data_IF_655298124069
#
_entry.id   IF_655298124069
#
_cell.length_a   1.000
_cell.length_b   1.000
_cell.length_c   1.000
_cell.angle_alpha   90.00
_cell.angle_beta   90.00
_cell.angle_gamma   90.00
#
_symmetry.space_group_name_H-M   'P 1'
#
loop_
_entity.id
_entity.type
_entity.pdbx_description
1 polymer ?
#
# COMPACT_ATOMS: atom_id res chain seq x y z
N UNK A 1 -13.41 -2.37 17.62
CA UNK A 1 -12.98 -3.37 17.07
C UNK A 1 -14.01 -4.24 18.06
N UNK A 2 -14.62 -5.59 17.72
CA UNK A 2 -15.75 -6.65 18.55
C UNK A 2 -14.72 -7.59 18.85
N UNK A 3 -14.67 -7.83 19.97
CA UNK A 3 -13.75 -9.02 20.88
C UNK A 3 -14.04 -10.45 19.93
N UNK A 4 -14.99 -11.21 18.98
CA UNK A 4 -14.96 -11.91 18.53
C UNK A 4 -14.11 -11.77 16.88
N UNK A 5 -13.85 -10.43 16.81
CA UNK A 5 -13.40 -10.17 15.81
C UNK A 5 -11.72 -10.06 15.35
N UNK A 6 -11.74 -9.84 16.59
CA UNK A 6 -9.97 -10.02 17.35
C UNK A 6 -9.34 -11.51 17.33
N UNK A 7 -10.17 -12.26 17.71
CA UNK A 7 -10.12 -13.88 18.19
C UNK A 7 -10.20 -14.51 16.92
N UNK A 8 -11.05 -14.12 15.68
CA UNK A 8 -10.61 -14.28 14.60
C UNK A 8 -9.43 -14.09 13.68
N UNK A 9 -9.06 -12.47 14.02
CA UNK A 9 -7.97 -12.05 13.20
C UNK A 9 -6.69 -12.78 13.87
N UNK A 10 -6.83 -12.82 14.85
CA UNK A 10 -5.24 -13.63 15.94
C UNK A 10 -5.17 -15.23 15.58
N UNK A 11 -6.38 -15.81 15.22
CA UNK A 11 -6.20 -17.46 14.35
C UNK A 11 -6.10 -17.25 13.02
N UNK A 12 -6.42 -16.22 12.40
CA UNK A 12 -6.10 -16.56 10.95
C UNK A 12 -4.57 -15.81 10.44
N UNK A 13 -3.69 -14.92 11.39
CA UNK A 13 -2.26 -14.37 11.57
C UNK A 13 -2.11 -16.00 11.72
N UNK A 14 -2.10 -16.87 12.93
CA UNK A 14 -1.34 -18.05 13.64
C UNK A 14 -1.05 -18.92 12.31
N UNK A 15 -2.75 -19.23 11.48
CA UNK A 15 -2.17 -19.83 10.39
C UNK A 15 -1.46 -19.32 9.41
N UNK A 16 -1.73 -18.12 9.28
CA UNK A 16 -0.78 -17.93 7.95
C UNK A 16 0.74 -17.80 8.39
N UNK A 17 0.81 -17.41 9.54
CA UNK A 17 2.69 -17.81 10.11
C UNK A 17 3.10 -19.19 9.58
N UNK A 18 2.11 -20.10 10.28
CA UNK A 18 2.46 -21.62 10.22
C UNK A 18 2.81 -22.01 8.80
N UNK A 19 1.63 -21.78 7.51
CA UNK A 19 2.15 -21.96 6.40
C UNK A 19 2.64 -21.31 5.68
N UNK A 20 3.38 -20.44 5.68
CA UNK A 20 4.99 -19.55 5.19
C UNK A 20 6.04 -19.99 5.69
N UNK A 21 5.80 -20.19 7.50
CA UNK A 21 7.48 -20.31 8.19
C UNK A 21 7.41 -21.73 7.59
N UNK A 22 6.83 -22.92 7.66
CA UNK A 22 6.80 -24.35 7.43
C UNK A 22 7.65 -24.86 5.43
N UNK A 23 6.69 -24.12 4.51
CA UNK A 23 6.60 -23.38 3.50
C UNK A 23 7.58 -22.83 3.44
N UNK A 24 9.26 -22.85 3.37
CA UNK A 24 10.70 -23.21 2.43
C UNK A 24 9.69 -23.33 0.99
N UNK A 25 8.82 -23.04 0.73
CA UNK A 25 9.14 -22.94 -1.31
C UNK A 25 9.55 -22.09 -1.68
N UNK A 26 10.95 -22.77 -1.90
CA UNK A 26 11.43 -22.03 -2.84
C UNK A 26 10.73 -22.07 -4.08
N UNK A 27 9.64 -20.46 -4.07
CA UNK A 27 8.93 -19.74 -5.09
C UNK A 27 10.23 -19.54 -6.34
N UNK A 28 10.01 -21.00 -6.88
CA UNK A 28 11.04 -20.51 -8.46
C UNK A 28 10.04 -20.52 -9.05
N UNK A 29 10.17 -18.62 -9.40
CA UNK A 29 9.55 -17.92 -10.31
C UNK A 29 9.58 -18.03 -11.30
N UNK A 30 9.27 -18.96 -12.64
CA UNK A 30 9.60 -19.25 -13.91
C UNK A 30 10.25 -17.70 -14.38
N UNK A 31 11.36 -17.92 -15.84
CA UNK A 31 11.26 -16.69 -16.43
C UNK A 31 9.88 -15.75 -16.79
N UNK A 32 10.76 -14.23 -16.50
CA UNK A 32 9.28 -13.09 -17.11
C UNK A 32 8.42 -13.81 -18.30
N UNK A 33 7.48 -13.44 -18.49
CA UNK A 33 7.04 -13.87 -19.85
C UNK A 33 7.35 -12.07 -20.72
N UNK A 34 7.35 -10.92 -19.42
CA UNK A 34 7.68 -9.94 -20.45
C UNK A 34 8.82 -9.21 -19.76
N UNK A 35 9.86 -8.65 -20.08
CA UNK A 35 10.97 -7.74 -19.16
C UNK A 35 10.39 -6.55 -19.06
N UNK A 36 10.38 -6.22 -17.70
CA UNK A 36 9.81 -4.94 -17.40
C UNK A 36 11.50 -3.74 -17.33
N UNK A 37 11.91 -3.24 -17.87
CA UNK A 37 12.84 -2.37 -18.11
C UNK A 37 12.87 -1.29 -16.87
N UNK A 38 14.11 -1.14 -16.93
CA UNK A 38 14.42 -0.16 -15.47
C UNK A 38 13.77 1.11 -15.45
N UNK A 39 13.22 1.71 -16.74
CA UNK A 39 12.90 2.71 -17.11
C UNK A 39 10.78 2.56 -16.63
N UNK A 40 10.14 1.88 -16.81
CA UNK A 40 9.35 1.15 -16.57
C UNK A 40 8.83 1.03 -15.07
N UNK A 41 9.83 0.45 -14.46
CA UNK A 41 9.54 0.62 -12.56
C UNK A 41 9.56 1.73 -12.50
N UNK A 42 10.86 2.64 -12.73
CA UNK A 42 10.93 3.80 -11.77
C UNK A 42 9.42 4.73 -12.44
N UNK A 43 9.26 4.46 -13.26
CA UNK A 43 7.51 5.45 -14.25
C UNK A 43 6.85 4.92 -12.98
N UNK A 44 6.31 3.74 -13.02
CA UNK A 44 5.06 2.85 -12.33
C UNK A 44 5.56 3.42 -11.00
N UNK A 45 6.85 3.47 -10.21
CA UNK A 45 6.72 3.77 -9.13
C UNK A 45 6.78 5.48 -8.67
N UNK A 46 7.11 6.08 -9.57
CA UNK A 46 6.82 7.95 -9.88
C UNK A 46 4.89 7.91 -9.70
N UNK A 47 3.93 7.41 -10.57
CA UNK A 47 3.19 6.90 -10.81
C UNK A 47 2.57 6.59 -9.67
N UNK A 48 2.33 5.63 -8.78
CA UNK A 48 1.94 5.55 -7.09
C UNK A 48 2.20 6.38 -6.24
N UNK A 49 3.49 6.96 -6.37
CA UNK A 49 3.55 8.33 -5.21
C UNK A 49 3.04 9.61 -5.33
N UNK A 50 2.66 9.70 -6.67
CA UNK A 50 1.84 11.23 -7.30
C UNK A 50 0.83 10.66 -6.36
N UNK A 51 0.23 9.57 -6.97
CA UNK A 51 -1.60 8.95 -6.97
C UNK A 51 -1.90 9.42 -5.04
N UNK A 52 -0.80 8.96 -4.60
CA UNK A 52 -0.82 9.29 -3.46
C UNK A 52 -0.95 10.60 -2.59
N UNK A 53 0.26 10.99 -2.79
CA UNK A 53 0.65 12.17 -2.01
C UNK A 53 -0.27 13.60 -3.00
N UNK A 54 -0.40 13.42 -4.11
CA UNK A 54 -1.24 14.74 -5.00
C UNK A 54 -2.15 15.22 -4.19
N UNK A 55 -3.58 14.59 -3.59
CA UNK A 55 -4.80 14.30 -2.98
C UNK A 55 -4.34 14.86 -1.80
N UNK A 56 -3.39 14.44 -1.14
CA UNK A 56 -3.01 15.09 0.57
C UNK A 56 -2.37 16.48 0.15
N UNK A 57 -1.41 16.50 -0.60
CA UNK A 57 -0.75 18.29 -1.02
C UNK A 57 -2.06 19.15 -1.37
N UNK A 58 -2.92 18.83 -2.18
CA UNK A 58 -4.08 19.45 -2.63
C UNK A 58 -5.16 20.07 -1.71
N UNK A 59 -5.04 19.27 -0.45
CA UNK A 59 -6.09 19.51 0.14
C UNK A 59 -5.56 20.23 1.39
N UNK A 60 -4.13 19.98 1.72
CA UNK A 60 -3.16 20.64 2.68
C UNK A 60 -2.76 22.51 1.98
N UNK A 61 -2.64 22.27 0.59
CA UNK A 61 -2.62 23.75 -0.04
C UNK A 61 -4.00 24.25 -0.18
N UNK A 62 -5.10 23.90 0.03
CA UNK A 62 -6.36 24.69 0.12
C UNK A 62 -7.07 25.06 1.88
N UNK A 63 -5.95 24.25 2.94
CA UNK A 63 -6.62 24.47 4.28
C UNK A 63 -7.11 26.04 4.71
N UNK A 64 -6.52 26.95 4.48
CA UNK A 64 -7.00 28.14 4.33
C UNK A 64 -8.24 28.83 3.83
N UNK A 65 -8.95 27.93 2.67
CA UNK A 65 -9.81 27.88 2.04
C UNK A 65 -11.25 27.16 3.16
N UNK A 66 -10.62 26.01 3.38
CA UNK A 66 -11.01 25.31 4.29
C UNK A 66 -11.61 25.96 5.75
N UNK A 67 -11.16 26.64 6.27
CA UNK A 67 -10.98 27.28 7.20
C UNK A 67 -11.76 28.93 7.59
N UNK A 68 -12.21 28.98 6.40
CA UNK A 68 -13.21 29.81 6.44
C UNK A 68 -12.63 31.19 5.97
N UNK A 69 -11.70 30.91 5.67
CA UNK A 69 -10.60 32.65 5.20
C UNK A 69 -10.35 33.18 5.79
N UNK A 70 -9.32 34.12 6.46
CA UNK A 70 -9.40 35.65 6.33
C UNK A 70 -9.68 36.47 6.00
N UNK A 71 -10.66 37.09 5.48
CA UNK A 71 -10.60 38.50 4.72
C UNK A 71 -9.26 38.91 4.48
N UNK A 72 -8.80 38.83 3.85
CA UNK A 72 -7.19 40.06 3.46
C UNK A 72 -5.74 39.70 4.50
#
# INVERSE_FOLDING_TARGET
>A
MSAPLRGAFCRSLQAINKTITQQRATVVSGPPKYKVSMGEKAGLGIVMVIAVCAPAAYILANLDSYRGGRPE
#
